data_IF_786050222154
#
_entry.id   IF_786050222154
#
_cell.length_a   1.000
_cell.length_b   1.000
_cell.length_c   1.000
_cell.angle_alpha   90.00
_cell.angle_beta   90.00
_cell.angle_gamma   90.00
#
_symmetry.space_group_name_H-M   'P 1'
#
loop_
_entity.id
_entity.type
_entity.pdbx_description
1 polymer ?
#
# COMPACT_ATOMS: atom_id res chain seq x y z
N UNK A 1 -29.06 16.30 -8.08
CA UNK A 1 -28.31 17.80 -7.81
C UNK A 1 -27.95 17.34 -6.09
N UNK A 2 -28.64 16.74 -5.37
CA UNK A 2 -28.57 16.53 -3.98
C UNK A 2 -26.97 15.80 -3.73
N UNK A 3 -26.68 14.78 -4.38
CA UNK A 3 -25.30 13.73 -4.52
C UNK A 3 -24.44 14.40 -4.85
N UNK A 4 -24.64 14.97 -6.15
CA UNK A 4 -22.96 15.62 -6.46
C UNK A 4 -22.66 17.36 -5.72
N UNK A 5 -23.36 17.63 -4.63
CA UNK A 5 -23.92 18.44 -3.70
C UNK A 5 -23.02 17.90 -2.46
N UNK A 6 -22.90 16.35 -2.12
CA UNK A 6 -22.61 15.72 -1.41
C UNK A 6 -21.02 15.27 -1.55
N UNK A 7 -21.06 15.04 -2.92
CA UNK A 7 -19.60 15.05 -3.77
C UNK A 7 -18.58 15.80 -3.78
N UNK A 8 -19.05 17.45 -3.56
CA UNK A 8 -18.51 18.59 -3.47
C UNK A 8 -17.63 18.86 -1.88
N UNK A 9 -18.81 17.92 -0.96
CA UNK A 9 -18.41 18.13 0.33
C UNK A 9 -17.06 17.34 0.54
N UNK A 10 -17.11 15.85 0.24
CA UNK A 10 -16.04 14.91 0.63
C UNK A 10 -14.83 15.59 -0.10
N UNK A 11 -14.39 16.97 -0.89
CA UNK A 11 -13.40 17.28 -0.97
C UNK A 11 -12.98 18.62 -0.31
N UNK A 12 -14.01 19.29 0.44
CA UNK A 12 -13.29 19.88 1.41
C UNK A 12 -12.48 19.19 2.43
N UNK A 13 -11.57 18.90 2.51
CA UNK A 13 -10.86 18.56 3.98
C UNK A 13 -9.95 19.77 4.94
N UNK A 14 -10.10 19.31 6.26
CA UNK A 14 -9.27 20.02 7.12
C UNK A 14 -8.02 20.34 6.81
N UNK A 15 -6.96 21.42 7.82
CA UNK A 15 -5.91 21.47 7.64
C UNK A 15 -4.89 20.34 7.93
N UNK A 16 -5.61 19.52 9.00
CA UNK A 16 -4.94 18.25 9.77
C UNK A 16 -4.97 17.20 8.59
N UNK A 17 -6.32 17.03 7.22
CA UNK A 17 -6.22 16.14 6.51
C UNK A 17 -5.29 16.61 5.26
N UNK A 18 -5.28 17.63 5.00
CA UNK A 18 -4.22 18.02 4.29
C UNK A 18 -2.52 17.93 4.40
N UNK A 19 -2.72 18.23 6.06
CA UNK A 19 -0.99 17.86 6.40
C UNK A 19 -0.70 15.88 6.27
N UNK A 20 -1.89 15.49 6.55
CA UNK A 20 -1.48 13.83 6.42
C UNK A 20 -1.52 13.21 4.75
N UNK A 21 -2.05 13.89 4.17
CA UNK A 21 -1.84 13.31 2.48
C UNK A 21 -0.45 14.00 2.11
N UNK A 22 -0.05 15.16 2.84
CA UNK A 22 1.35 15.68 2.01
C UNK A 22 2.43 14.38 2.36
N UNK A 23 2.17 13.88 4.04
CA UNK A 23 3.19 13.20 4.85
C UNK A 23 2.80 11.70 4.41
N UNK A 24 1.34 11.22 4.06
CA UNK A 24 1.25 10.29 3.40
C UNK A 24 1.73 9.60 1.87
N UNK A 25 2.23 10.98 1.10
CA UNK A 25 2.57 11.02 -0.07
C UNK A 25 4.12 11.03 -0.31
N UNK A 26 4.77 11.63 0.81
CA UNK A 26 6.20 11.74 1.10
C UNK A 26 7.12 10.13 1.77
N UNK A 27 5.95 9.97 2.22
CA UNK A 27 6.41 8.07 2.84
C UNK A 27 6.67 7.28 1.45
N UNK A 28 5.39 7.49 0.63
CA UNK A 28 5.26 7.09 -0.46
C UNK A 28 6.32 7.04 -1.54
N UNK A 29 6.50 8.23 -1.44
CA UNK A 29 7.81 8.58 -2.33
C UNK A 29 9.18 8.18 -2.34
N UNK A 30 9.75 8.32 -0.67
CA UNK A 30 10.93 7.78 -0.35
C UNK A 30 11.19 6.61 0.28
N UNK A 31 10.04 5.41 0.26
CA UNK A 31 9.78 4.44 0.60
C UNK A 31 10.70 3.74 0.02
N UNK A 32 11.22 2.12 -0.23
CA UNK A 32 11.87 1.54 -1.03
C UNK A 32 10.73 0.73 -2.02
N UNK A 33 9.31 1.01 -1.50
CA UNK A 33 8.66 0.41 -1.54
C UNK A 33 8.60 -0.08 -3.25
N UNK A 34 8.68 0.79 -4.14
CA UNK A 34 8.83 0.20 -5.63
C UNK A 34 10.08 -0.63 -6.07
N UNK A 35 11.12 -0.41 -4.85
CA UNK A 35 12.13 -1.57 -5.20
C UNK A 35 11.58 -3.13 -4.79
N UNK A 36 10.92 -3.44 -3.79
CA UNK A 36 10.39 -4.62 -3.28
C UNK A 36 9.62 -5.45 -4.21
N UNK A 37 9.17 -5.02 -5.24
CA UNK A 37 8.43 -5.79 -6.25
C UNK A 37 9.93 -6.25 -7.11
N UNK A 38 10.77 -5.73 -7.67
CA UNK A 38 12.17 -5.84 -8.41
C UNK A 38 12.93 -7.00 -7.35
N UNK A 39 13.13 -6.60 -5.89
CA UNK A 39 13.51 -7.82 -5.31
C UNK A 39 12.80 -9.02 -5.14
N UNK A 40 11.17 -8.96 -4.87
CA UNK A 40 10.49 -10.21 -5.53
C UNK A 40 10.76 -11.26 -7.08
N UNK A 41 10.72 -10.19 -8.13
CA UNK A 41 10.97 -10.79 -9.04
C UNK A 41 12.29 -11.25 -9.22
N UNK A 42 13.56 -10.80 -8.92
CA UNK A 42 14.85 -10.89 -9.25
C UNK A 42 15.47 -12.42 -8.04
N UNK A 43 14.59 -12.08 -6.79
CA UNK A 43 14.52 -13.42 -6.41
C UNK A 43 13.99 -14.65 -6.39
N UNK A 44 12.89 -14.37 -7.17
CA UNK A 44 12.27 -15.37 -8.17
C UNK A 44 12.64 -16.15 -8.92
N UNK A 45 13.52 -15.58 -9.67
CA UNK A 45 14.67 -16.28 -11.03
C UNK A 45 15.87 -16.77 -10.13
N UNK A 46 16.24 -15.97 -8.86
CA UNK A 46 17.77 -16.08 -8.65
C UNK A 46 17.57 -17.96 -8.10
N UNK A 47 17.04 -18.32 -7.27
CA UNK A 47 17.31 -19.98 -6.43
C UNK A 47 16.69 -20.65 -7.20
N UNK A 48 15.75 -20.51 -8.95
CA UNK A 48 15.63 -21.41 -9.73
C UNK A 48 17.09 -21.78 -10.11
N UNK A 49 17.39 -20.19 -10.75
CA UNK A 49 18.74 -20.38 -11.80
C UNK A 49 19.47 -20.90 -11.36
N UNK A 50 20.14 -20.45 -9.56
CA UNK A 50 21.50 -21.48 -9.50
C UNK A 50 21.42 -22.88 -9.51
N UNK A 51 19.32 -23.29 -9.37
CA UNK A 51 19.61 -24.94 -9.18
C UNK A 51 19.75 -25.14 -10.20
N UNK A 52 19.50 -24.78 -11.85
CA UNK A 52 19.69 -25.04 -12.96
C UNK A 52 20.79 -24.94 -13.65
N UNK A 53 21.26 -24.14 -13.10
CA UNK A 53 23.14 -24.19 -13.14
C UNK A 53 23.83 -25.38 -12.79
N UNK A 54 23.36 -25.72 -11.06
CA UNK A 54 24.08 -27.21 -10.29
C UNK A 54 23.52 -28.22 -11.19
N UNK A 55 22.19 -28.37 -11.89
CA UNK A 55 21.99 -29.59 -12.40
C UNK A 55 21.99 -29.35 -13.89
N UNK A 56 22.60 -28.78 -14.64
CA UNK A 56 22.76 -28.87 -15.50
C UNK A 56 24.24 -28.98 -16.23
N UNK A 57 25.09 -29.17 -15.24
CA UNK A 57 26.67 -29.79 -15.15
C UNK A 57 26.44 -30.97 -15.32
N UNK A 58 25.08 -31.59 -14.35
CA UNK A 58 25.40 -33.35 -13.95
C UNK A 58 25.08 -34.11 -14.91
N UNK A 59 24.22 -33.77 -15.70
CA UNK A 59 22.90 -34.28 -16.53
C UNK A 59 23.40 -34.65 -18.44
N UNK A 60 23.00 -35.09 -19.38
CA UNK A 60 23.15 -35.45 -20.92
C UNK A 60 22.50 -34.34 -21.44
N UNK A 61 23.07 -34.04 -22.77
CA UNK A 61 22.25 -32.46 -22.90
C UNK A 61 20.90 -32.76 -23.43
N UNK A 62 20.01 -33.99 -23.10
CA UNK A 62 19.12 -34.05 -23.98
C UNK A 62 18.42 -33.43 -22.49
N UNK A 63 18.28 -34.14 -21.71
CA UNK A 63 17.72 -33.92 -19.95
C UNK A 63 18.20 -32.52 -19.65
N UNK A 64 18.76 -31.79 -20.48
CA UNK A 64 19.50 -30.08 -19.83
C UNK A 64 18.43 -29.08 -21.17
N UNK A 65 18.21 -29.71 -21.68
CA UNK A 65 16.75 -29.06 -22.32
C UNK A 65 15.54 -29.44 -21.90
N UNK A 66 15.27 -30.64 -21.31
CA UNK A 66 14.09 -30.72 -20.58
C UNK A 66 13.89 -30.05 -19.38
N UNK A 67 14.97 -29.88 -18.46
CA UNK A 67 14.89 -29.92 -17.23
C UNK A 67 14.93 -27.96 -17.66
N UNK A 68 15.27 -27.37 -18.53
CA UNK A 68 14.69 -25.87 -18.73
C UNK A 68 13.68 -25.28 -19.60
N UNK A 69 12.86 -26.61 -20.03
CA UNK A 69 11.86 -26.02 -20.19
C UNK A 69 10.77 -25.89 -19.24
N UNK A 70 11.04 -27.10 -18.23
CA UNK A 70 10.38 -27.55 -16.84
C UNK A 70 10.54 -26.44 -16.01
N UNK A 71 11.74 -25.63 -16.14
CA UNK A 71 12.48 -24.34 -14.92
C UNK A 71 11.56 -23.43 -15.63
N UNK A 72 11.20 -22.76 -17.16
CA UNK A 72 10.92 -22.07 -17.84
C UNK A 72 9.24 -22.25 -17.24
N UNK A 73 8.43 -23.02 -17.45
CA UNK A 73 7.33 -23.42 -17.29
C UNK A 73 7.12 -22.98 -15.91
N UNK A 74 7.84 -23.96 -14.70
CA UNK A 74 7.44 -23.58 -13.28
C UNK A 74 7.67 -21.93 -12.84
N UNK A 75 8.47 -21.34 -13.71
CA UNK A 75 8.65 -20.14 -13.14
C UNK A 75 7.70 -19.17 -13.56
N UNK A 76 7.48 -19.74 -15.21
CA UNK A 76 6.17 -18.55 -15.64
C UNK A 76 4.87 -18.56 -14.78
N UNK A 77 4.69 -20.06 -14.33
CA UNK A 77 3.35 -20.14 -13.43
C UNK A 77 3.06 -19.49 -12.37
N UNK A 78 4.47 -19.71 -11.76
CA UNK A 78 4.71 -19.31 -10.33
C UNK A 78 4.81 -17.28 -10.33
N UNK A 79 5.42 -17.34 -11.62
CA UNK A 79 5.06 -15.13 -11.86
C UNK A 79 3.84 -15.27 -11.78
N UNK A 80 3.11 -15.77 -12.90
CA UNK A 80 1.41 -15.34 -12.96
C UNK A 80 0.72 -15.55 -12.46
N UNK A 81 0.56 -16.87 -11.25
CA UNK A 81 -0.26 -17.02 -9.87
C UNK A 81 -0.11 -16.79 -8.70
N UNK A 82 1.67 -16.60 -8.63
CA UNK A 82 2.07 -15.85 -7.26
C UNK A 82 2.49 -14.38 -6.92
N UNK A 83 2.48 -14.14 -7.88
CA UNK A 83 2.72 -12.58 -7.76
C UNK A 83 1.88 -11.17 -7.63
N UNK A 84 0.63 -11.97 -7.87
CA UNK A 84 -0.55 -11.15 -7.92
C UNK A 84 -0.75 -11.44 -5.99
N UNK A 85 -0.59 -12.29 -5.47
CA UNK A 85 -0.73 -13.01 -4.26
C UNK A 85 0.36 -12.05 -3.25
N UNK A 86 1.65 -12.21 -3.55
CA UNK A 86 2.27 -11.56 -3.15
C UNK A 86 2.63 -10.85 -2.86
N UNK A 87 2.25 -9.55 -4.37
CA UNK A 87 2.06 -8.18 -4.57
C UNK A 87 1.00 -7.85 -3.44
N UNK A 88 -0.05 -8.41 -3.31
CA UNK A 88 -1.01 -7.76 -2.58
C UNK A 88 -0.53 -8.22 -0.53
N UNK A 89 -0.04 -8.96 -0.20
CA UNK A 89 0.80 -9.23 0.91
C UNK A 89 1.68 -8.14 1.33
N UNK A 90 2.67 -7.90 0.33
CA UNK A 90 3.86 -6.90 0.36
C UNK A 90 2.61 -5.22 0.25
N UNK A 91 1.90 -5.29 -0.05
CA UNK A 91 1.09 -3.71 -0.10
C UNK A 91 0.02 -3.68 1.16
N UNK A 92 -0.34 -4.82 1.54
CA UNK A 92 -0.52 -4.58 2.91
C UNK A 92 0.05 -3.84 4.14
N UNK A 93 1.28 -4.76 4.14
CA UNK A 93 2.69 -4.71 4.86
C UNK A 93 3.27 -3.38 4.76
N UNK A 94 3.45 -2.70 3.51
CA UNK A 94 3.85 -1.27 3.32
C UNK A 94 3.01 -0.61 3.47
N UNK A 95 1.47 -0.52 3.28
CA UNK A 95 0.68 0.80 3.88
C UNK A 95 0.52 0.82 5.26
N UNK A 96 0.67 -0.64 6.10
CA UNK A 96 0.25 -0.52 7.38
C UNK A 96 1.87 0.29 7.95
N UNK A 97 3.07 -0.42 7.06
CA UNK A 97 4.20 0.32 8.22
C UNK A 97 4.41 2.27 7.50
N UNK A 98 3.74 2.51 6.47
CA UNK A 98 3.55 3.80 5.96
C UNK A 98 2.64 4.34 6.88
N UNK A 99 1.67 3.96 7.24
CA UNK A 99 0.18 4.64 8.18
C UNK A 99 1.12 4.96 9.61
N UNK A 100 1.46 3.77 10.01
CA UNK A 100 2.05 3.46 11.48
C UNK A 100 3.45 4.87 11.37
N UNK A 101 4.65 4.63 10.01
CA UNK A 101 5.42 6.39 9.76
C UNK A 101 4.44 7.61 9.84
N UNK A 102 3.89 7.70 9.00
CA UNK A 102 3.20 9.26 8.29
C UNK A 102 2.45 9.53 10.16
N UNK A 103 1.25 8.37 10.82
CA UNK A 103 0.83 8.58 11.97
C UNK A 103 2.13 8.83 13.53
N UNK A 104 2.52 8.76 12.79
CA UNK A 104 3.73 8.79 14.33
C UNK A 104 4.16 10.81 14.34
N UNK A 105 4.23 11.26 13.01
CA UNK A 105 4.83 12.88 13.11
C UNK A 105 3.85 13.59 13.59
N UNK A 106 2.54 13.61 14.11
CA UNK A 106 1.57 13.87 15.36
C UNK A 106 0.17 13.57 15.53
N UNK A 107 -0.51 13.69 16.43
CA UNK A 107 -1.50 13.67 17.18
C UNK A 107 -3.00 14.36 15.84
N UNK A 108 -2.35 15.26 15.04
CA UNK A 108 -3.29 15.90 14.24
C UNK A 108 -3.30 15.27 12.97
N UNK A 109 -1.69 14.85 12.69
CA UNK A 109 -1.92 14.03 11.10
C UNK A 109 -2.44 12.95 11.35
N UNK A 110 -3.23 12.40 12.77
CA UNK A 110 -4.17 11.07 12.97
C UNK A 110 -5.09 11.29 12.77
N UNK A 111 -5.73 12.06 13.16
CA UNK A 111 -7.26 13.11 13.10
C UNK A 111 -6.99 13.32 12.02
N UNK A 112 -6.43 13.86 11.11
CA UNK A 112 -6.15 14.12 9.84
C UNK A 112 -6.48 12.90 8.88
N UNK A 113 -5.99 11.96 8.86
CA UNK A 113 -5.55 10.59 8.19
C UNK A 113 -7.23 9.79 8.39
N UNK A 114 -7.56 10.09 9.71
CA UNK A 114 -9.42 9.37 9.93
C UNK A 114 -10.21 10.27 9.05
N UNK A 115 -10.00 11.35 8.75
CA UNK A 115 -10.94 12.32 8.51
C UNK A 115 -10.93 12.20 6.72
N UNK A 116 -9.34 11.81 6.57
CA UNK A 116 -9.13 11.52 5.39
C UNK A 116 -9.68 10.48 4.12
N UNK A 117 -9.70 9.48 4.99
CA UNK A 117 -10.10 7.60 4.74
C UNK A 117 -11.20 8.15 5.08
N UNK A 118 -12.63 8.61 5.60
CA UNK A 118 -13.75 8.51 5.85
C UNK A 118 -14.95 9.09 4.92
N UNK A 119 -13.67 10.66 4.12
CA UNK A 119 -13.82 11.04 3.39
C UNK A 119 -14.30 10.09 1.62
N UNK A 120 -13.02 9.70 1.71
CA UNK A 120 -12.52 8.77 0.78
C UNK A 120 -13.34 7.74 0.37
N UNK A 121 -13.80 7.40 1.37
CA UNK A 121 -15.28 5.74 1.24
C UNK A 121 -16.17 6.33 1.11
N UNK A 122 -16.43 7.85 1.63
CA UNK A 122 -17.88 8.32 1.33
C UNK A 122 -17.94 8.89 -0.29
N UNK A 123 -17.09 9.72 -0.61
CA UNK A 123 -16.35 9.76 -2.36
C UNK A 123 -16.76 8.59 -3.32
N UNK A 124 -16.57 7.26 -3.00
CA UNK A 124 -16.31 6.17 -3.49
C UNK A 124 -17.84 5.98 -3.56
N UNK A 125 -18.65 6.11 -2.06
CA UNK A 125 -20.10 5.35 -2.36
C UNK A 125 -20.97 6.15 -3.25
N UNK A 126 -20.55 7.66 -3.57
CA UNK A 126 -21.40 8.85 -3.73
C UNK A 126 -21.10 8.17 -5.68
N UNK A 127 -19.47 7.83 -5.64
CA UNK A 127 -19.01 7.80 -7.27
C UNK A 127 -19.70 6.35 -7.85
N UNK A 128 -20.03 5.49 -6.92
CA UNK A 128 -20.72 4.35 -7.11
C UNK A 128 -22.22 4.65 -7.66
N UNK A 129 -23.18 5.47 -6.99
CA UNK A 129 -24.40 5.35 -7.49
C UNK A 129 -24.24 7.14 -8.41
N UNK A 130 -23.24 7.62 -8.95
CA UNK A 130 -23.13 8.48 -10.25
C UNK A 130 -22.99 7.97 -11.00
N UNK A 131 -21.51 7.15 -11.04
CA UNK A 131 -20.83 6.54 -12.39
C UNK A 131 -21.67 5.26 -13.07
N UNK A 132 -22.29 5.30 -14.31
CA UNK A 132 -22.84 4.50 -14.77
C UNK A 132 -22.34 2.88 -14.72
N UNK A 133 -20.79 2.89 -14.34
CA UNK A 133 -20.57 1.74 -14.30
C UNK A 133 -19.84 1.78 -12.38
N UNK A 134 -20.29 2.55 -11.85
CA UNK A 134 -20.10 2.72 -10.27
C UNK A 134 -19.79 1.49 -9.53
N UNK A 135 -21.09 0.92 -10.03
CA UNK A 135 -21.38 -0.54 -9.03
C UNK A 135 -19.84 -1.61 -9.35
N UNK A 136 -19.49 -1.70 -10.84
CA UNK A 136 -18.39 -2.45 -10.47
C UNK A 136 -17.22 -2.11 -10.47
N UNK A 137 -17.24 -0.53 -10.02
CA UNK A 137 -15.89 0.17 -9.22
C UNK A 137 -15.65 0.27 -7.89
N UNK A 138 -17.16 0.13 -7.85
CA UNK A 138 -16.94 -0.06 -5.67
C UNK A 138 -18.05 -0.83 -5.48
N UNK A 139 -17.48 -1.00 -4.22
CA UNK A 139 -18.62 -2.38 -3.18
C UNK A 139 -19.75 -1.72 -2.40
N UNK A 140 -20.40 -2.10 -1.87
CA UNK A 140 -21.50 -1.40 -0.76
C UNK A 140 -20.49 -0.14 0.11
N UNK A 141 -19.77 -0.51 0.54
CA UNK A 141 -18.43 -0.22 1.64
C UNK A 141 -17.98 1.45 1.19
N UNK A 142 -18.03 1.04 -0.20
CA UNK A 142 -17.22 2.06 -0.69
C UNK A 142 -15.54 1.92 -1.05
N UNK A 143 -15.35 0.35 -0.71
CA UNK A 143 -13.83 0.01 -1.45
C UNK A 143 -14.09 -0.38 -2.79
N UNK A 144 -12.47 -0.15 -3.17
CA UNK A 144 -12.34 -0.23 -4.85
C UNK A 144 -12.45 -1.78 -5.00
N UNK A 145 -13.60 -2.19 -5.81
CA UNK A 145 -13.55 -3.60 -6.56
C UNK A 145 -12.09 -3.74 -6.93
N UNK A 146 -11.40 -4.98 -7.17
CA UNK A 146 -10.61 -5.39 -8.27
C UNK A 146 -10.73 -4.56 -9.70
N UNK A 147 -9.62 -3.71 -9.82
CA UNK A 147 -9.77 -3.18 -11.30
C UNK A 147 -8.63 -3.48 -12.03
N UNK A 148 -8.92 -4.14 -13.08
CA UNK A 148 -8.13 -4.94 -14.06
C UNK A 148 -7.14 -3.42 -14.37
N UNK A 149 -6.07 -3.17 -14.59
CA UNK A 149 -5.81 -2.00 -14.89
C UNK A 149 -4.21 -2.87 -15.63
N UNK A 150 -4.75 -2.52 -17.33
CA UNK A 150 -4.09 -2.77 -18.18
C UNK A 150 -3.04 -2.02 -18.20
N UNK A 151 -1.83 -2.64 -18.20
CA UNK A 151 -0.35 -1.59 -18.33
C UNK A 151 -0.02 -2.00 -20.22
N UNK A 152 -0.40 -0.97 -20.95
CA UNK A 152 0.53 -0.89 -22.59
C UNK A 152 2.21 -1.18 -22.43
N UNK A 153 2.28 -2.13 -22.40
CA UNK A 153 3.57 -2.48 -23.11
C UNK A 153 4.05 -2.49 -24.25
N UNK A 154 5.21 -1.38 -24.73
CA UNK A 154 5.25 -1.66 -26.38
C UNK A 154 5.64 -2.86 -26.75
N UNK A 155 5.47 -3.28 -28.18
CA UNK A 155 5.18 -4.46 -28.53
C UNK A 155 3.69 -5.32 -28.29
N UNK A 156 2.81 -5.14 -27.94
CA UNK A 156 1.54 -5.59 -28.20
C UNK A 156 1.14 -6.32 -27.08
N UNK A 157 2.04 -6.74 -26.06
CA UNK A 157 1.85 -7.60 -24.67
C UNK A 157 1.27 -6.59 -23.77
N UNK A 158 0.08 -7.14 -23.41
CA UNK A 158 -0.87 -6.43 -22.06
C UNK A 158 -0.93 -6.98 -21.32
N UNK A 159 -0.05 -6.39 -19.71
CA UNK A 159 -0.16 -7.51 -18.63
C UNK A 159 -1.07 -6.71 -17.70
N UNK A 160 -2.87 -7.36 -17.54
CA UNK A 160 -3.19 -6.94 -16.67
C UNK A 160 -2.95 -7.07 -15.04
N UNK A 161 -2.29 -6.24 -14.33
CA UNK A 161 -2.20 -6.51 -13.47
C UNK A 161 -3.48 -5.89 -12.53
N UNK A 162 -3.66 -6.56 -11.39
CA UNK A 162 -4.35 -5.86 -10.76
C UNK A 162 -4.07 -4.83 -9.78
N UNK A 163 -4.46 -3.94 -9.57
CA UNK A 163 -3.76 -2.93 -8.60
C UNK A 163 -4.81 -2.95 -7.58
N UNK A 164 -4.11 -3.34 -6.25
CA UNK A 164 -4.34 -3.71 -4.89
C UNK A 164 -4.21 -2.48 -4.31
N UNK A 165 -5.60 -1.63 -4.18
CA UNK A 165 -4.99 -0.60 -3.38
C UNK A 165 -5.75 -1.09 -1.51
N UNK A 166 -4.65 -0.74 -0.68
CA UNK A 166 -4.95 -1.28 0.27
C UNK A 166 -6.22 -0.61 1.26
N UNK A 167 -6.90 -2.09 1.45
CA UNK A 167 -7.92 -1.23 2.01
C UNK A 167 -8.45 -0.39 2.45
N UNK A 168 -9.28 0.52 2.74
CA UNK A 168 -9.42 1.76 2.98
C UNK A 168 -10.00 1.82 4.30
N UNK A 169 -11.21 0.95 4.53
CA UNK A 169 -11.83 0.14 5.69
C UNK A 169 -10.55 -0.11 6.59
N UNK A 170 -9.44 -0.95 5.97
CA UNK A 170 -8.84 -1.46 7.19
C UNK A 170 -7.87 -0.59 7.34
N UNK A 171 -7.55 0.16 6.62
CA UNK A 171 -6.75 1.49 7.45
C UNK A 171 -7.01 2.27 8.41
N UNK A 172 -8.41 2.60 8.11
CA UNK A 172 -9.41 3.56 9.15
C UNK A 172 -9.47 2.72 10.03
N UNK A 173 -9.77 1.49 10.58
CA UNK A 173 -9.90 0.33 11.44
C UNK A 173 -8.84 0.82 12.32
N UNK A 174 -7.82 0.52 11.51
CA UNK A 174 -6.32 0.44 12.36
C UNK A 174 -5.89 1.97 13.05
N UNK A 175 -6.19 2.83 12.17
CA UNK A 175 -6.21 4.38 12.35
C UNK A 175 -6.72 4.79 13.59
N UNK A 176 -8.19 4.48 13.87
CA UNK A 176 -9.17 4.76 14.84
C UNK A 176 -8.57 3.97 16.05
N UNK A 177 -8.06 2.61 15.86
CA UNK A 177 -7.62 1.78 17.28
C UNK A 177 -6.05 2.08 17.78
N UNK A 178 -5.11 2.96 16.89
CA UNK A 178 -4.26 3.95 17.38
C UNK A 178 -4.65 4.84 18.11
N UNK A 179 -5.30 5.81 17.58
CA UNK A 179 -6.22 6.57 18.67
C UNK A 179 -6.52 6.50 19.32
N UNK A 180 -7.73 5.65 19.73
CA UNK A 180 -8.07 4.80 21.16
C UNK A 180 -6.82 4.12 21.84
N UNK A 181 -6.27 3.80 21.08
CA UNK A 181 -5.11 3.65 22.68
C UNK A 181 -4.41 4.64 22.77
N UNK A 182 -3.84 5.80 21.76
CA UNK A 182 -3.72 6.97 22.28
C UNK A 182 -4.00 8.18 23.42
N UNK A 183 -5.22 7.86 23.00
CA UNK A 183 -6.49 8.96 24.19
C UNK A 183 -6.67 7.95 25.36
N UNK A 184 -6.70 6.89 25.46
CA UNK A 184 -6.45 6.34 26.53
C UNK A 184 -5.53 5.89 27.32
N UNK A 185 -4.44 6.12 27.18
CA UNK A 185 -3.23 5.82 27.71
C UNK A 185 -3.32 7.13 28.84
N UNK A 186 -2.50 6.77 30.16
CA UNK A 186 -2.21 7.69 30.97
C UNK A 186 -1.06 8.59 30.79
N UNK A 187 -1.86 9.74 31.11
CA UNK A 187 -1.29 11.13 30.69
C UNK A 187 -0.09 11.37 30.29
N UNK A 188 0.45 10.94 31.50
CA UNK A 188 2.00 11.29 31.99
C UNK A 188 3.51 10.79 31.18
N UNK A 189 3.62 9.21 30.93
CA UNK A 189 4.52 8.91 30.40
C UNK A 189 4.21 8.02 29.16
N UNK A 190 2.77 7.99 28.55
CA UNK A 190 2.75 7.39 27.26
C UNK A 190 3.11 8.39 26.07
N UNK A 191 2.49 9.74 26.47
CA UNK A 191 2.79 10.53 25.37
C UNK A 191 4.32 11.10 24.88
N UNK A 192 4.84 11.02 25.90
CA UNK A 192 6.96 10.87 25.42
C UNK A 192 7.45 9.48 24.68
N UNK A 193 6.95 8.55 25.67
CA UNK A 193 7.59 7.39 24.70
C UNK A 193 7.30 6.84 23.91
N UNK A 194 5.85 7.10 23.11
CA UNK A 194 5.37 6.50 22.42
C UNK A 194 5.68 7.45 20.62
N UNK A 195 6.50 8.79 20.94
CA UNK A 195 6.74 9.43 20.12
C UNK A 195 8.45 9.29 20.25
N UNK A 196 8.98 8.56 21.11
CA UNK A 196 10.28 8.80 20.61
C UNK A 196 11.11 7.53 20.10
N UNK A 197 10.00 6.24 20.33
CA UNK A 197 10.20 5.10 19.59
C UNK A 197 10.42 4.75 18.21
N UNK A 198 10.50 5.60 17.71
CA UNK A 198 10.43 5.69 15.96
C UNK A 198 11.75 5.95 16.13
N UNK A 199 12.75 4.65 15.05
CA UNK A 199 14.28 4.89 14.52
C UNK A 199 14.00 6.27 13.69
N UNK A 200 14.17 7.33 13.76
CA UNK A 200 14.73 8.66 12.75
C UNK A 200 13.91 9.48 13.04
N UNK A 201 13.40 9.93 14.09
CA UNK A 201 12.34 11.07 14.57
C UNK A 201 13.35 11.12 15.30
N UNK A 202 14.10 12.57 15.16
CA UNK A 202 14.51 13.85 16.23
C UNK A 202 13.32 14.69 16.76
N UNK A 203 13.12 14.32 18.04
CA UNK A 203 11.97 15.43 18.39
C UNK A 203 12.94 16.29 18.22
N UNK A 204 12.71 17.79 17.55
CA UNK A 204 13.54 18.99 17.58
C UNK A 204 12.44 19.76 18.27
N UNK A 205 13.09 19.85 19.80
CA UNK A 205 12.57 20.16 21.17
C UNK A 205 12.51 22.06 20.47
N UNK A 206 11.88 22.49 20.00
CA UNK A 206 11.39 24.06 19.88
C UNK A 206 11.29 24.94 20.90
N UNK A 207 11.06 24.59 21.71
CA UNK A 207 11.36 25.31 23.07
C UNK A 207 12.66 25.59 23.67
N UNK A 208 13.60 25.17 23.02
CA UNK A 208 15.02 25.65 23.40
C UNK A 208 15.23 26.77 22.35
N UNK A 209 14.67 27.34 21.43
CA UNK A 209 15.18 28.30 20.48
C UNK A 209 14.36 29.04 20.80
N UNK A 210 13.96 29.48 22.09
CA UNK A 210 13.21 30.88 22.29
C UNK A 210 14.10 31.70 23.63
N UNK A 211 15.74 31.46 23.70
CA UNK A 211 16.10 32.55 24.83
C UNK A 211 17.35 33.23 23.98
#
# INVERSE_FOLDING_TARGET
MLLVQKLIETFSLSNEAKKYIIADQYETALGPWHMMAWCCVGGSFFLPFTLYTRLRLQFKTRFKRFLFFHFLLFNGLLFFYLSPFVGRLINMQVSRIRDSTTTSYGLDILEGGIEYLEKQLERNRILRELLPNGKDLFDQDGERRKTRVTIPYSGGLSFSLYHWSPLIAYRLKRLRAKMDILMNAPEAEARKTIFKAVPGSTFVDKSSSLR
#
